data_IF_570540598641
#
_entry.id   IF_570540598641
#
_cell.length_a   1.000
_cell.length_b   1.000
_cell.length_c   1.000
_cell.angle_alpha   90.00
_cell.angle_beta   90.00
_cell.angle_gamma   90.00
#
_symmetry.space_group_name_H-M   'P 1'
#
loop_
_entity.id
_entity.type
_entity.pdbx_description
1 polymer ?
#
# COMPACT_ATOMS: atom_id res chain seq x y z
N UNK A 1 36.83 41.04 20.13
CA UNK A 1 37.26 39.71 19.30
C UNK A 1 36.19 38.81 18.35
N UNK A 2 36.08 39.40 17.39
CA UNK A 2 35.01 38.74 16.42
C UNK A 2 35.72 37.71 15.94
N UNK A 3 34.81 36.50 16.19
CA UNK A 3 35.03 35.19 15.64
C UNK A 3 34.46 35.24 14.12
N UNK A 4 35.17 35.18 13.08
CA UNK A 4 35.17 35.25 12.19
C UNK A 4 34.98 33.74 11.33
N UNK A 5 33.30 33.21 11.28
CA UNK A 5 33.00 31.88 11.23
C UNK A 5 32.98 31.91 9.26
N UNK A 6 33.90 32.25 8.44
CA UNK A 6 33.62 32.31 6.80
C UNK A 6 33.83 30.55 6.63
N UNK A 7 32.77 29.96 5.93
CA UNK A 7 32.86 28.34 6.07
C UNK A 7 32.99 28.96 4.67
N UNK A 8 34.40 28.12 3.84
CA UNK A 8 34.78 27.92 2.95
C UNK A 8 33.65 26.76 2.25
N UNK A 9 32.76 27.21 1.14
CA UNK A 9 31.66 26.33 0.15
C UNK A 9 32.28 26.18 -0.93
N UNK A 10 32.87 24.67 -1.17
CA UNK A 10 33.59 24.92 -2.45
C UNK A 10 32.65 24.23 -3.97
N UNK A 11 33.04 24.81 -5.07
CA UNK A 11 32.24 25.86 -5.88
C UNK A 11 31.76 23.86 -6.27
N UNK A 12 30.59 23.80 -6.56
CA UNK A 12 29.98 22.79 -7.13
C UNK A 12 29.96 22.62 -8.95
N UNK A 13 30.94 21.47 -8.80
CA UNK A 13 31.04 21.22 -10.20
C UNK A 13 29.95 20.84 -11.05
N UNK A 14 30.14 21.06 -11.95
CA UNK A 14 28.76 20.44 -13.20
C UNK A 14 27.78 19.04 -12.83
N UNK A 15 28.93 18.07 -12.44
CA UNK A 15 27.87 16.98 -11.63
C UNK A 15 27.07 17.06 -10.88
N UNK A 16 27.09 18.09 -10.03
CA UNK A 16 26.94 18.35 -8.63
C UNK A 16 25.58 19.51 -8.79
N UNK A 17 25.26 19.93 -9.92
CA UNK A 17 23.96 20.35 -10.00
C UNK A 17 22.51 19.99 -9.63
N UNK A 18 21.43 19.92 -9.27
CA UNK A 18 20.77 19.53 -8.83
C UNK A 18 19.79 19.60 -10.25
N UNK A 19 19.35 18.48 -10.11
CA UNK A 19 18.83 18.19 -11.89
C UNK A 19 17.76 19.60 -11.82
N UNK A 20 17.69 19.88 -13.22
CA UNK A 20 16.48 21.21 -13.31
C UNK A 20 15.65 20.65 -13.04
N UNK A 21 14.58 21.22 -11.97
CA UNK A 21 13.46 21.20 -11.48
C UNK A 21 12.12 21.33 -12.94
N UNK A 22 12.07 20.16 -13.65
CA UNK A 22 11.24 19.94 -14.61
C UNK A 22 9.46 20.72 -13.74
N UNK A 23 9.20 21.70 -14.17
CA UNK A 23 7.97 21.89 -13.85
C UNK A 23 7.01 20.68 -14.67
N UNK A 24 6.50 20.31 -13.99
CA UNK A 24 5.74 18.65 -14.52
C UNK A 24 4.69 19.24 -14.88
N UNK A 25 4.18 19.35 -16.05
CA UNK A 25 2.74 20.06 -16.79
C UNK A 25 1.40 20.12 -16.08
N UNK A 26 1.35 20.48 -15.50
CA UNK A 26 -0.32 20.29 -14.69
C UNK A 26 -1.39 19.36 -15.56
N UNK A 27 -1.23 18.83 -16.47
CA UNK A 27 -1.76 18.02 -17.78
C UNK A 27 -1.70 16.51 -17.37
N UNK A 28 -0.11 16.23 -17.05
CA UNK A 28 -0.13 15.00 -17.13
C UNK A 28 0.09 14.10 -15.14
N UNK A 29 -0.43 13.80 -14.84
CA UNK A 29 -0.31 13.17 -13.80
C UNK A 29 0.98 12.19 -13.75
N UNK A 30 1.24 12.06 -12.30
CA UNK A 30 2.31 11.63 -11.90
C UNK A 30 2.36 10.15 -12.62
N UNK A 31 1.69 9.52 -12.12
CA UNK A 31 1.30 8.21 -12.99
C UNK A 31 0.47 8.36 -14.31
N UNK A 32 0.95 9.22 -15.12
CA UNK A 32 0.34 8.89 -16.35
C UNK A 32 1.19 7.69 -17.30
N UNK A 33 0.54 7.08 -18.04
CA UNK A 33 0.62 6.16 -18.83
C UNK A 33 0.78 4.97 -18.26
N UNK A 34 0.87 4.86 -16.40
CA UNK A 34 0.82 3.65 -15.67
C UNK A 34 0.00 2.60 -15.72
N UNK A 35 0.17 1.22 -15.83
CA UNK A 35 -0.79 0.64 -15.60
C UNK A 35 -0.56 -0.35 -13.72
N UNK A 36 -1.66 0.01 -13.51
CA UNK A 36 -1.66 -0.55 -11.75
C UNK A 36 -3.02 -1.82 -11.36
N UNK A 37 -2.32 -2.39 -10.43
CA UNK A 37 -3.51 -3.53 -10.51
C UNK A 37 -3.32 -3.66 -8.73
N UNK A 38 -4.61 -2.98 -8.50
CA UNK A 38 -4.90 -2.97 -6.92
C UNK A 38 -6.09 -4.10 -6.34
N UNK A 39 -5.08 -5.38 -5.35
CA UNK A 39 -6.07 -6.08 -4.58
C UNK A 39 -7.35 -5.55 -3.75
N UNK A 40 -8.08 -5.79 -3.25
CA UNK A 40 -8.80 -5.89 -2.45
C UNK A 40 -9.89 -4.14 -2.83
N UNK A 41 -9.81 -4.02 -3.89
CA UNK A 41 -9.82 -2.59 -4.43
C UNK A 41 -11.56 -2.47 -4.52
N UNK A 42 -12.60 -3.30 -4.05
CA UNK A 42 -13.92 -2.96 -3.91
C UNK A 42 -14.41 -1.88 -2.81
N UNK A 43 -13.75 -1.37 -2.08
CA UNK A 43 -14.06 -0.90 -0.86
C UNK A 43 -12.63 0.09 -0.32
N UNK A 44 -13.18 1.19 0.58
CA UNK A 44 -12.15 1.51 1.80
C UNK A 44 -11.13 1.70 1.27
N UNK A 45 -9.48 1.24 1.50
CA UNK A 45 -8.30 1.78 1.71
C UNK A 45 -8.10 1.54 -0.47
N UNK A 46 -8.38 0.04 -0.69
CA UNK A 46 -8.17 -0.32 -2.16
C UNK A 46 -8.54 0.57 -3.19
N UNK A 47 -10.05 1.21 -2.76
CA UNK A 47 -10.78 1.68 -3.54
C UNK A 47 -10.72 3.30 -3.31
N UNK A 48 -10.28 3.65 -2.56
CA UNK A 48 -9.26 5.13 -2.37
C UNK A 48 -7.84 4.95 -3.01
N UNK A 49 -7.37 3.92 -3.17
CA UNK A 49 -5.64 3.70 -3.91
C UNK A 49 -6.56 4.09 -5.50
N UNK A 50 -7.21 3.06 -5.76
CA UNK A 50 -7.48 3.34 -7.09
C UNK A 50 -8.07 4.14 -7.96
N UNK A 51 -8.70 5.33 -6.78
CA UNK A 51 -9.55 6.61 -7.76
C UNK A 51 -8.04 7.56 -7.50
N UNK A 52 -7.13 7.07 -6.62
CA UNK A 52 -5.86 8.41 -6.83
C UNK A 52 -4.84 7.99 -7.59
N UNK A 53 -4.59 6.95 -7.92
CA UNK A 53 -4.09 6.03 -9.09
C UNK A 53 -4.46 6.32 -10.02
N UNK A 54 -6.07 6.78 -10.64
CA UNK A 54 -6.53 7.35 -11.66
C UNK A 54 -6.51 8.85 -11.87
N UNK A 55 -6.51 9.36 -11.00
CA UNK A 55 -6.90 10.73 -10.91
C UNK A 55 -4.94 11.22 -11.13
N UNK A 56 -4.51 10.57 -11.25
CA UNK A 56 -2.93 10.43 -11.49
C UNK A 56 -2.50 10.21 -12.98
N UNK A 57 -3.41 9.46 -13.63
CA UNK A 57 -3.36 9.04 -14.93
C UNK A 57 -2.84 7.73 -15.09
N UNK A 58 -2.73 6.75 -14.34
CA UNK A 58 -3.04 5.97 -14.35
C UNK A 58 -4.39 4.71 -14.80
N UNK A 59 -4.52 3.59 -15.41
CA UNK A 59 -5.16 2.71 -15.75
C UNK A 59 -5.37 1.58 -14.60
N UNK A 60 -6.43 0.94 -14.38
CA UNK A 60 -6.02 0.38 -13.08
C UNK A 60 -7.13 -0.86 -13.16
N UNK A 61 -5.97 -2.34 -12.86
CA UNK A 61 -6.80 -3.53 -12.35
C UNK A 61 -7.47 -4.21 -11.71
N UNK A 62 -8.57 -3.95 -11.44
CA UNK A 62 -9.28 -3.83 -9.57
C UNK A 62 -9.67 -5.69 -9.53
N UNK A 63 -9.07 -6.00 -8.07
CA UNK A 63 -9.75 -7.53 -7.75
C UNK A 63 -10.20 -7.44 -6.43
N UNK A 64 -11.43 -8.02 -6.39
CA UNK A 64 -11.87 -8.50 -5.13
C UNK A 64 -12.81 -9.44 -5.02
N UNK A 65 -13.61 -9.70 -4.17
CA UNK A 65 -14.25 -11.39 -4.33
C UNK A 65 -15.75 -11.39 -4.67
N UNK A 66 -16.64 -10.03 -4.63
CA UNK A 66 -17.88 -9.69 -5.01
C UNK A 66 -18.03 -8.72 -6.24
N UNK A 67 -18.51 -9.40 -7.60
CA UNK A 67 -18.77 -8.98 -8.87
C UNK A 67 -19.09 -7.82 -8.66
N UNK A 68 -19.97 -7.26 -8.62
CA UNK A 68 -21.18 -6.08 -8.19
C UNK A 68 -20.48 -4.90 -7.56
N UNK A 69 -19.70 -5.21 -6.43
CA UNK A 69 -19.21 -3.97 -6.12
C UNK A 69 -17.90 -3.56 -6.65
N UNK A 70 -17.61 -4.64 -7.78
CA UNK A 70 -16.30 -4.67 -8.58
C UNK A 70 -16.60 -3.24 -9.93
N UNK A 71 -18.03 -3.56 -10.19
CA UNK A 71 -18.80 -3.42 -11.08
C UNK A 71 -18.97 -2.10 -10.79
N UNK A 72 -19.71 -1.58 -9.63
CA UNK A 72 -19.83 -0.21 -8.70
C UNK A 72 -18.46 0.61 -8.61
N UNK A 73 -17.60 -0.04 -8.67
CA UNK A 73 -15.91 0.86 -8.81
C UNK A 73 -15.64 1.27 -9.95
N UNK A 74 -15.62 0.35 -10.78
CA UNK A 74 -15.68 0.69 -11.94
C UNK A 74 -15.68 1.54 -12.40
N UNK A 75 -17.62 1.34 -12.25
CA UNK A 75 -17.97 2.91 -13.06
C UNK A 75 -18.00 4.70 -11.84
N UNK A 76 -17.52 3.85 -10.70
CA UNK A 76 -16.72 5.05 -10.15
C UNK A 76 -15.64 5.89 -10.17
N UNK A 77 -15.31 4.90 -11.04
CA UNK A 77 -13.44 4.87 -11.64
C UNK A 77 -13.74 5.76 -13.08
N UNK A 78 -15.03 6.10 -13.76
CA UNK A 78 -15.18 6.69 -14.86
C UNK A 78 -15.41 5.74 -15.99
N UNK A 79 -15.23 4.01 -15.88
CA UNK A 79 -15.64 3.06 -16.48
C UNK A 79 -14.60 2.51 -16.91
N UNK A 80 -14.82 1.76 -18.42
CA UNK A 80 -13.66 0.69 -18.53
C UNK A 80 -12.14 1.27 -19.44
N UNK A 81 -12.74 2.92 -19.60
CA UNK A 81 -11.49 3.56 -20.50
C UNK A 81 -10.53 3.85 -19.05
N UNK A 82 -11.07 3.59 -17.42
CA UNK A 82 -9.58 3.95 -16.61
C UNK A 82 -9.65 2.79 -15.86
N UNK A 83 -10.73 1.79 -15.71
CA UNK A 83 -10.64 0.74 -14.80
C UNK A 83 -11.45 -0.67 -15.59
N UNK A 84 -10.47 -2.01 -14.85
CA UNK A 84 -11.28 -3.31 -15.60
C UNK A 84 -11.04 -3.81 -14.03
N UNK A 85 -12.48 -4.69 -14.02
CA UNK A 85 -11.86 -5.29 -12.61
C UNK A 85 -12.08 -7.25 -13.00
N UNK A 86 -11.80 -7.77 -12.39
CA UNK A 86 -11.60 -9.43 -12.20
C UNK A 86 -11.98 -9.98 -10.66
N UNK A 87 -13.64 -10.66 -10.45
CA UNK A 87 -14.13 -10.98 -9.52
C UNK A 87 -13.13 -12.58 -9.08
N UNK A 88 -12.73 -12.65 -8.16
CA UNK A 88 -12.33 -13.99 -7.04
C UNK A 88 -11.42 -13.92 -5.62
N UNK A 89 -10.85 -14.65 -5.18
CA UNK A 89 -10.30 -14.95 -3.83
C UNK A 89 -8.84 -14.45 -4.40
N UNK A 90 -8.31 -13.64 -3.50
CA UNK A 90 -6.35 -13.39 -3.57
C UNK A 90 -5.75 -14.74 -3.39
N UNK A 91 -5.98 -15.29 -2.42
CA UNK A 91 -5.48 -16.26 -2.13
C UNK A 91 -5.51 -17.89 -3.41
N UNK A 92 -6.32 -17.48 -4.34
CA UNK A 92 -6.44 -18.15 -5.33
C UNK A 92 -5.37 -17.93 -6.61
N UNK A 93 -4.17 -18.92 -7.16
CA UNK A 93 -3.31 -18.56 -7.62
C UNK A 93 -3.89 -19.12 -9.58
N UNK A 94 -5.11 -19.51 -9.91
CA UNK A 94 -5.93 -19.14 -11.14
C UNK A 94 -6.34 -17.97 -10.94
N UNK A 95 -7.16 -17.26 -10.37
CA UNK A 95 -7.55 -15.37 -10.12
C UNK A 95 -6.62 -14.95 -10.02
N UNK A 96 -5.21 -15.41 -9.84
CA UNK A 96 -4.44 -14.08 -9.68
C UNK A 96 -3.95 -13.91 -11.11
N UNK A 97 -3.92 -15.36 -11.99
CA UNK A 97 -3.31 -15.30 -13.66
C UNK A 97 -4.46 -14.23 -14.11
N UNK A 98 -5.67 -15.23 -13.79
CA UNK A 98 -6.87 -14.36 -14.69
C UNK A 98 -6.86 -12.70 -14.67
N UNK A 99 -6.30 -11.77 -13.45
CA UNK A 99 -6.52 -10.86 -12.89
C UNK A 99 -5.69 -10.16 -13.72
N UNK A 100 -4.00 -10.67 -13.52
CA UNK A 100 -3.26 -9.98 -14.70
C UNK A 100 -3.45 -9.85 -15.96
N UNK A 101 -3.70 -11.43 -16.72
CA UNK A 101 -3.97 -11.53 -18.05
C UNK A 101 -5.13 -10.75 -18.14
N UNK A 102 -6.03 -10.55 -17.77
CA UNK A 102 -7.25 -9.13 -18.06
C UNK A 102 -6.62 -7.85 -18.49
N UNK A 103 -6.12 -7.51 -17.08
CA UNK A 103 -5.39 -5.71 -17.12
C UNK A 103 -4.37 -6.04 -18.11
N UNK A 104 -3.54 -6.99 -18.54
CA UNK A 104 -3.11 -6.73 -19.53
C UNK A 104 -3.39 -6.74 -20.91
N UNK A 105 -4.42 -7.38 -20.76
CA UNK A 105 -4.99 -7.46 -22.59
C UNK A 105 -5.66 -5.87 -22.18
N UNK A 106 -6.42 -5.64 -21.18
CA UNK A 106 -7.34 -4.29 -21.36
C UNK A 106 -6.16 -3.13 -21.71
N UNK A 107 -5.17 -2.77 -20.66
CA UNK A 107 -4.14 -1.63 -20.59
C UNK A 107 -2.74 -1.84 -21.02
N UNK A 108 -2.10 -3.30 -21.02
CA UNK A 108 -0.97 -3.34 -21.38
C UNK A 108 -0.10 -3.80 -19.89
N UNK A 109 1.32 -4.23 -19.84
CA UNK A 109 1.69 -4.99 -18.83
C UNK A 109 1.69 -4.02 -17.22
N UNK A 110 1.49 -4.42 -16.38
CA UNK A 110 1.16 -4.37 -15.10
C UNK A 110 2.82 -3.63 -14.04
N UNK A 111 2.75 -2.51 -14.14
CA UNK A 111 3.77 -1.32 -13.81
C UNK A 111 3.82 -1.52 -12.38
N UNK A 112 2.93 -1.24 -12.22
CA UNK A 112 2.63 -0.92 -10.49
C UNK A 112 1.43 -2.16 -9.54
N UNK A 113 2.12 -2.75 -8.50
CA UNK A 113 1.41 -3.72 -8.08
C UNK A 113 1.03 -2.78 -6.08
N UNK A 114 0.05 -2.75 -6.19
CA UNK A 114 -0.75 -2.75 -4.49
C UNK A 114 -1.42 -3.69 -3.92
N UNK A 115 -0.79 -4.42 -3.50
CA UNK A 115 -0.98 -5.58 -2.19
C UNK A 115 -2.02 -5.08 -1.18
N UNK A 116 -3.28 -5.05 -1.30
CA UNK A 116 -4.15 -3.90 -0.14
C UNK A 116 -4.85 -5.23 0.61
N UNK A 117 -5.05 -6.45 0.19
CA UNK A 117 -6.04 -7.31 0.51
C UNK A 117 -5.11 -7.63 2.19
N UNK A 118 -6.30 -8.18 2.90
CA UNK A 118 -5.95 -8.32 4.28
C UNK A 118 -6.91 -9.15 5.09
N UNK A 119 -7.20 -10.06 5.71
CA UNK A 119 -7.90 -10.82 6.49
C UNK A 119 -7.42 -10.24 8.25
N UNK A 120 -8.72 -10.49 9.07
CA UNK A 120 -8.59 -10.85 10.32
C UNK A 120 -9.93 -11.64 11.06
N UNK A 121 -9.63 -13.09 10.95
CA UNK A 121 -10.99 -13.40 11.00
C UNK A 121 -11.10 -14.05 12.58
N UNK A 122 -10.12 -13.85 13.42
CA UNK A 122 -9.88 -13.86 14.90
C UNK A 122 -9.62 -12.82 15.75
N UNK A 123 -10.56 -12.95 16.61
CA UNK A 123 -10.35 -11.73 17.63
C UNK A 123 -10.20 -12.62 18.83
N UNK A 124 -8.91 -12.26 19.74
CA UNK A 124 -8.88 -12.44 21.16
C UNK A 124 -7.26 -12.46 21.37
N UNK A 125 -6.98 -13.39 22.83
CA UNK A 125 -5.81 -13.81 23.52
C UNK A 125 -4.95 -15.28 22.08
N UNK A 126 -3.76 -14.58 22.55
CA UNK A 126 -3.08 -15.63 21.11
C UNK A 126 -3.09 -17.41 21.65
N UNK A 127 -3.89 -17.57 22.79
CA UNK A 127 -3.20 -18.78 23.28
C UNK A 127 -4.45 -19.65 23.06
N UNK A 128 -5.30 -18.43 22.81
CA UNK A 128 -7.04 -19.37 22.55
C UNK A 128 -7.01 -19.49 20.70
N UNK A 129 -6.01 -19.42 20.62
CA UNK A 129 -6.22 -18.78 18.84
C UNK A 129 -6.30 -20.37 18.10
N UNK A 130 -7.45 -20.33 17.25
CA UNK A 130 -7.71 -21.37 16.66
C UNK A 130 -6.48 -21.40 15.51
N UNK A 131 -5.84 -23.10 15.29
CA UNK A 131 -4.84 -22.52 14.36
C UNK A 131 -5.33 -22.55 12.76
N UNK A 132 -6.10 -23.30 12.78
CA UNK A 132 -6.86 -23.06 11.52
C UNK A 132 -7.55 -21.58 10.82
N UNK A 133 -7.84 -20.62 11.71
CA UNK A 133 -7.74 -19.49 11.62
C UNK A 133 -6.33 -18.48 11.12
N UNK A 134 -5.27 -19.31 12.43
CA UNK A 134 -3.76 -18.64 11.95
C UNK A 134 -3.42 -18.80 10.28
N UNK A 135 -3.66 -20.23 10.12
CA UNK A 135 -3.35 -20.54 8.96
C UNK A 135 -3.81 -19.55 7.90
N UNK A 136 -4.80 -19.73 8.07
CA UNK A 136 -5.67 -18.93 7.22
C UNK A 136 -5.37 -17.11 6.81
N UNK A 137 -4.71 -16.59 8.19
CA UNK A 137 -4.51 -15.29 7.80
C UNK A 137 -3.44 -15.43 7.23
N UNK A 138 -2.23 -15.97 7.63
CA UNK A 138 -1.22 -16.32 6.62
C UNK A 138 -1.07 -16.44 5.22
N UNK A 139 -1.98 -17.57 4.92
CA UNK A 139 -2.07 -17.69 3.32
C UNK A 139 -2.70 -16.39 2.56
N UNK A 140 -3.67 -15.94 2.95
CA UNK A 140 -4.28 -14.80 3.15
C UNK A 140 -3.30 -13.46 2.66
N UNK A 141 -2.40 -13.36 4.23
CA UNK A 141 -1.83 -11.93 4.48
C UNK A 141 -0.38 -11.72 3.48
N UNK A 142 -0.21 -13.21 3.67
CA UNK A 142 1.54 -13.07 3.25
C UNK A 142 1.79 -14.29 2.29
N UNK A 143 1.12 -15.13 2.34
CA UNK A 143 1.86 -15.84 1.07
C UNK A 143 0.67 -16.12 -0.18
N UNK A 144 -0.31 -15.23 0.28
CA UNK A 144 -1.29 -14.16 -0.89
C UNK A 144 -0.60 -13.31 -1.46
N UNK A 145 0.28 -12.46 -1.17
CA UNK A 145 1.03 -11.75 -1.37
C UNK A 145 2.38 -11.27 -2.34
N UNK A 146 2.81 -12.77 -1.95
CA UNK A 146 4.24 -13.19 -2.25
C UNK A 146 3.15 -13.72 -3.81
N UNK A 147 2.60 -14.22 -3.76
CA UNK A 147 1.99 -14.79 -4.94
C UNK A 147 1.59 -13.74 -5.82
N UNK A 148 0.74 -12.88 -5.54
CA UNK A 148 0.48 -11.72 -6.45
C UNK A 148 2.10 -10.94 -7.18
N UNK A 149 3.24 -11.01 -6.28
CA UNK A 149 4.64 -9.98 -6.44
C UNK A 149 5.19 -11.66 -7.95
N UNK A 150 4.70 -12.65 -7.88
CA UNK A 150 5.71 -13.65 -8.46
C UNK A 150 4.66 -13.08 -10.07
N UNK A 151 3.07 -13.11 -9.42
CA UNK A 151 2.32 -12.76 -11.07
C UNK A 151 2.74 -12.13 -11.81
N UNK A 152 3.47 -10.93 -11.50
CA UNK A 152 3.71 -10.02 -11.79
C UNK A 152 5.29 -8.95 -12.35
N UNK A 153 6.07 -9.93 -11.72
CA UNK A 153 7.48 -10.04 -11.55
C UNK A 153 8.27 -9.93 -12.83
N UNK A 154 8.06 -11.16 -13.25
CA UNK A 154 8.64 -11.55 -14.78
C UNK A 154 8.34 -9.72 -15.75
N UNK A 155 6.95 -9.41 -16.05
CA UNK A 155 6.80 -8.18 -16.97
C UNK A 155 7.68 -6.89 -15.95
N UNK A 156 7.30 -7.36 -14.80
CA UNK A 156 8.12 -5.70 -14.41
C UNK A 156 9.97 -5.93 -14.32
N UNK A 157 10.25 -6.82 -14.32
CA UNK A 157 11.96 -7.39 -14.65
C UNK A 157 12.48 -6.52 -15.87
N UNK A 158 11.60 -6.59 -16.93
CA UNK A 158 11.31 -6.06 -18.15
C UNK A 158 11.89 -4.71 -18.29
N UNK A 159 10.80 -4.20 -17.58
CA UNK A 159 10.74 -3.36 -18.09
C UNK A 159 10.81 -1.76 -17.16
N UNK A 160 10.82 -2.34 -15.41
CA UNK A 160 10.73 -1.72 -14.61
C UNK A 160 9.25 -1.69 -13.73
N UNK A 161 9.21 -1.29 -12.45
CA UNK A 161 8.30 -1.49 -11.87
C UNK A 161 7.96 -1.16 -10.13
N UNK A 162 7.37 -1.23 -9.71
CA UNK A 162 7.07 -0.38 -8.00
C UNK A 162 5.76 -1.60 -7.78
N UNK A 163 6.15 -2.40 -6.38
CA UNK A 163 5.30 -3.08 -5.72
C UNK A 163 4.88 -2.02 -4.35
N UNK A 164 3.96 -2.14 -4.18
CA UNK A 164 3.47 -1.36 -2.85
C UNK A 164 2.24 -2.35 -1.46
N UNK A 165 3.37 -3.00 -0.72
CA UNK A 165 2.69 -3.32 0.09
C UNK A 165 1.46 -2.70 1.07
N UNK A 166 0.21 -3.01 1.57
CA UNK A 166 -0.47 -2.57 2.83
C UNK A 166 -0.18 -3.25 3.98
N UNK A 167 0.81 -3.30 5.12
CA UNK A 167 1.14 -3.55 6.03
C UNK A 167 0.22 -2.74 7.55
N UNK A 168 0.70 -2.84 8.31
CA UNK A 168 -0.43 -1.98 9.79
C UNK A 168 1.09 -1.68 10.81
N UNK A 169 0.60 -0.92 11.30
CA UNK A 169 1.12 -0.61 12.59
C UNK A 169 1.07 -1.42 13.34
N UNK A 170 0.01 -3.05 13.48
CA UNK A 170 0.03 -3.94 14.59
C UNK A 170 0.87 -4.74 13.79
N UNK A 171 2.05 -4.95 12.70
CA UNK A 171 3.05 -5.42 12.52
C UNK A 171 4.49 -4.85 12.92
N UNK A 172 4.42 -3.73 13.56
CA UNK A 172 5.48 -3.12 14.59
C UNK A 172 5.26 -3.01 15.89
N UNK A 173 3.85 -2.87 16.26
CA UNK A 173 3.32 -2.87 17.85
C UNK A 173 2.81 -3.98 18.19
N UNK A 174 3.08 -4.59 19.30
CA UNK A 174 1.89 -5.93 19.81
C UNK A 174 0.45 -4.73 19.73
N UNK A 175 -0.76 -5.69 19.91
CA UNK A 175 -1.80 -5.51 19.53
C UNK A 175 -2.42 -6.33 20.13
N UNK A 176 -3.23 -6.28 21.16
CA UNK A 176 -3.84 -6.74 22.00
C UNK A 176 -5.12 -7.34 21.24
N UNK A 177 -5.65 -8.42 21.16
CA UNK A 177 -6.91 -8.95 20.73
C UNK A 177 -6.68 -9.33 18.99
N UNK A 178 -6.26 -8.31 18.48
CA UNK A 178 -5.78 -8.82 16.91
C UNK A 178 -3.99 -9.50 16.79
N UNK A 179 -3.41 -9.86 17.53
CA UNK A 179 -1.49 -9.83 17.31
C UNK A 179 -1.38 -10.98 16.43
N UNK A 180 -2.00 -12.05 16.37
CA UNK A 180 -1.72 -12.74 15.21
C UNK A 180 -1.92 -12.27 13.73
N UNK A 181 -2.72 -11.12 13.47
CA UNK A 181 -3.13 -10.03 12.31
C UNK A 181 -1.62 -9.61 12.34
N UNK A 182 -1.18 -8.84 13.35
CA UNK A 182 0.23 -8.33 13.58
C UNK A 182 1.17 -8.77 13.30
N UNK A 183 1.87 -10.57 13.38
CA UNK A 183 2.56 -11.02 13.39
C UNK A 183 1.98 -11.70 11.80
N UNK A 184 1.38 -11.87 10.94
CA UNK A 184 0.93 -11.77 9.53
C UNK A 184 1.61 -10.39 9.30
N UNK A 185 1.38 -9.30 9.32
CA UNK A 185 1.98 -7.79 9.21
C UNK A 185 3.58 -7.64 9.29
N UNK A 186 4.02 -7.95 10.48
CA UNK A 186 5.40 -7.81 10.33
C UNK A 186 6.24 -8.86 9.21
N UNK A 187 5.55 -9.94 8.80
CA UNK A 187 5.54 -10.59 7.98
C UNK A 187 6.17 -10.49 6.37
N UNK A 188 4.98 -9.55 6.48
CA UNK A 188 4.37 -8.65 5.18
C UNK A 188 5.67 -7.51 5.16
N UNK A 189 6.40 -6.93 6.53
CA UNK A 189 6.84 -5.56 6.10
C UNK A 189 8.46 -6.10 5.90
N UNK A 190 9.24 -7.61 6.59
CA UNK A 190 10.23 -8.13 6.06
C UNK A 190 10.28 -8.87 4.68
N UNK A 191 9.01 -9.75 4.48
CA UNK A 191 9.11 -10.05 2.71
C UNK A 191 9.31 -8.65 2.21
N UNK A 192 8.95 -7.37 2.33
CA UNK A 192 8.76 -6.14 1.52
C UNK A 192 10.63 -6.20 1.49
N UNK A 193 11.28 -5.85 2.50
CA UNK A 193 12.67 -5.88 2.53
C UNK A 193 13.09 -6.81 1.73
N UNK A 194 12.84 -8.00 1.67
CA UNK A 194 13.68 -9.26 1.07
C UNK A 194 13.67 -9.15 -0.76
N UNK A 195 12.00 -8.44 -0.74
CA UNK A 195 11.77 -8.24 -2.52
C UNK A 195 12.04 -7.08 -3.02
N UNK A 196 12.44 -6.18 -2.37
CA UNK A 196 13.09 -5.29 -2.22
C UNK A 196 14.91 -5.48 -2.63
N UNK A 197 15.59 -6.16 -2.06
CA UNK A 197 17.03 -6.84 -2.75
C UNK A 197 16.87 -7.92 -3.78
N UNK A 198 15.86 -8.44 -3.98
CA UNK A 198 15.96 -9.38 -5.17
C UNK A 198 15.60 -8.76 -5.80
N UNK A 199 14.63 -7.98 -6.54
CA UNK A 199 13.82 -7.10 -7.54
C UNK A 199 14.44 -6.07 -8.10
N UNK A 200 16.01 -5.57 -7.40
CA UNK A 200 16.56 -4.52 -7.79
C UNK A 200 17.56 -4.71 -8.94
N UNK A 201 17.98 -4.11 -9.77
CA UNK A 201 17.60 -2.32 -9.57
C UNK A 201 16.40 -1.87 -10.17
N UNK A 202 15.64 -2.96 -10.64
CA UNK A 202 14.64 -2.69 -12.16
C UNK A 202 13.50 -2.41 -10.65
N UNK A 203 12.74 -3.00 -10.05
CA UNK A 203 11.18 -3.04 -9.35
C UNK A 203 11.71 -2.40 -7.96
N UNK A 204 11.20 -1.41 -7.29
CA UNK A 204 11.18 -1.43 -6.47
C UNK A 204 10.12 -1.80 -5.31
N UNK A 205 9.86 -2.11 -4.18
CA UNK A 205 8.98 -2.70 -3.53
C UNK A 205 9.21 -2.22 -1.99
N UNK A 206 8.47 -1.65 -1.14
CA UNK A 206 7.73 -1.00 0.08
C UNK A 206 6.31 -1.21 0.16
N UNK A 207 6.57 -0.94 1.54
CA UNK A 207 4.90 -0.78 2.47
C UNK A 207 4.60 0.52 2.73
N UNK A 208 3.22 0.53 3.00
CA UNK A 208 2.60 1.14 4.18
C UNK A 208 2.18 0.61 5.31
N UNK A 209 2.15 1.16 6.47
CA UNK A 209 1.70 0.77 7.84
C UNK A 209 0.47 1.47 8.80
N UNK A 210 -0.53 1.63 7.93
CA UNK A 210 -1.42 2.56 8.55
C UNK A 210 -1.81 1.87 9.82
N UNK A 211 -2.09 2.63 10.58
CA UNK A 211 -3.29 2.94 12.15
C UNK A 211 -4.49 2.59 11.70
N UNK A 212 -4.97 3.24 12.71
CA UNK A 212 -6.90 2.94 12.77
C UNK A 212 -7.27 3.72 11.52
N UNK A 213 -7.74 3.21 10.20
CA UNK A 213 -8.30 4.25 8.76
C UNK A 213 -9.93 3.48 8.79
N UNK A 214 -10.53 4.24 9.12
CA UNK A 214 -12.25 4.11 8.91
C UNK A 214 -12.72 3.57 7.60
N UNK A 215 -12.76 2.51 7.93
CA UNK A 215 -13.18 1.50 6.52
C UNK A 215 -14.02 0.26 7.67
N UNK A 216 -15.00 0.11 6.88
CA UNK A 216 -15.46 -1.02 7.18
C UNK A 216 -15.22 -2.26 8.05
N UNK A 217 -13.53 -2.55 7.44
CA UNK A 217 -12.43 -3.43 7.76
C UNK A 217 -12.54 -3.61 9.55
N UNK A 218 -12.01 -2.51 9.60
CA UNK A 218 -11.45 -1.70 11.04
C UNK A 218 -12.96 -1.36 12.14
N UNK A 219 -14.15 -1.42 11.64
CA UNK A 219 -15.15 -1.07 12.49
C UNK A 219 -15.01 -1.20 13.75
N UNK A 220 -14.96 -2.43 14.11
CA UNK A 220 -15.02 -2.88 15.45
C UNK A 220 -14.01 -2.36 16.19
N UNK A 221 -12.75 -1.42 15.81
CA UNK A 221 -11.70 -1.09 16.38
C UNK A 221 -12.05 0.71 17.05
N UNK A 222 -13.06 1.07 16.45
CA UNK A 222 -13.74 2.41 16.20
C UNK A 222 -14.80 2.54 16.27
N UNK A 223 -16.08 2.00 15.60
CA UNK A 223 -17.92 2.65 15.78
C UNK A 223 -18.05 2.68 17.34
N UNK A 224 -18.99 3.48 17.85
CA UNK A 224 -19.27 3.85 19.06
C UNK A 224 -18.27 4.25 20.04
N UNK A 225 -17.37 4.62 19.56
CA UNK A 225 -16.03 5.28 20.69
C UNK A 225 -14.49 5.56 19.69
N UNK A 226 -15.04 6.40 19.42
CA UNK A 226 -14.34 7.15 17.84
C UNK A 226 -13.93 7.92 19.09
N UNK A 227 -14.23 9.38 20.00
CA UNK A 227 -13.79 10.30 20.30
C UNK A 227 -12.54 9.75 21.58
N UNK A 228 -13.00 8.61 22.00
CA UNK A 228 -11.93 7.93 22.88
C UNK A 228 -10.60 7.44 21.99
N UNK A 229 -10.54 6.86 20.97
CA UNK A 229 -9.94 6.46 20.30
C UNK A 229 -9.10 7.50 19.99
N UNK A 230 -9.70 8.24 19.35
CA UNK A 230 -8.91 9.39 18.82
C UNK A 230 -7.80 10.17 19.66
N UNK A 231 -8.04 10.38 21.08
CA UNK A 231 -7.67 10.36 21.95
C UNK A 231 -5.70 10.40 21.80
N UNK A 232 -5.44 9.11 21.41
CA UNK A 232 -4.40 8.63 21.51
C UNK A 232 -4.00 9.17 20.27
N UNK A 233 -4.17 9.79 19.84
CA UNK A 233 -3.87 10.43 18.37
C UNK A 233 -3.18 11.97 18.09
N UNK A 234 -2.26 11.75 17.90
CA UNK A 234 -1.48 13.51 17.89
C UNK A 234 -2.07 13.97 17.04
N UNK A 235 -2.47 13.67 15.91
CA UNK A 235 -3.64 14.44 14.49
C UNK A 235 -4.72 14.79 15.05
N UNK A 236 -5.10 14.31 16.18
CA UNK A 236 -6.59 14.56 16.70
C UNK A 236 -7.64 13.41 15.42
N UNK A 237 -7.61 12.49 15.06
CA UNK A 237 -8.30 12.17 14.21
C UNK A 237 -7.72 10.59 13.82
N UNK A 238 -8.52 9.68 13.39
CA UNK A 238 -8.30 8.76 12.83
C UNK A 238 -8.06 8.74 11.37
N UNK A 239 -7.02 7.83 10.78
CA UNK A 239 -6.92 7.25 9.77
C UNK A 239 -8.06 7.82 8.09
N UNK A 240 -7.79 8.21 7.26
CA UNK A 240 -9.20 7.55 6.06
C UNK A 240 -8.42 7.69 4.96
N UNK A 241 -9.00 6.65 4.01
CA UNK A 241 -8.59 6.03 3.43
C UNK A 241 -7.68 6.88 2.16
N UNK A 242 -8.31 7.90 1.85
CA UNK A 242 -7.57 8.57 1.02
C UNK A 242 -5.87 8.84 1.86
N UNK A 243 -6.20 9.47 2.96
CA UNK A 243 -4.76 9.50 3.18
C UNK A 243 -3.85 8.35 3.28
N UNK A 244 -4.09 6.87 3.27
CA UNK A 244 -3.51 6.12 2.74
C UNK A 244 -3.17 5.81 1.10
N UNK A 245 -3.93 6.57 0.15
CA UNK A 245 -3.92 6.81 -1.42
C UNK A 245 -3.02 7.43 -1.28
N UNK A 246 -2.71 8.46 -0.50
CA UNK A 246 -1.86 9.89 -0.96
C UNK A 246 -0.07 9.01 -0.55
N UNK A 247 0.22 8.14 0.19
CA UNK A 247 1.15 7.55 0.26
C UNK A 247 1.46 6.72 -0.39
N UNK A 248 0.52 5.88 -0.88
CA UNK A 248 0.52 4.88 -2.12
C UNK A 248 0.74 5.38 -3.62
N UNK A 249 0.20 6.76 -3.68
CA UNK A 249 0.47 7.30 -4.63
C UNK A 249 1.76 7.63 -5.01
N UNK A 250 2.52 8.32 -3.97
CA UNK A 250 4.12 8.46 -3.90
C UNK A 250 5.18 7.67 -4.31
N UNK A 251 4.67 6.54 -3.22
CA UNK A 251 5.19 5.49 -2.96
C UNK A 251 5.89 4.95 -4.75
N UNK A 252 4.25 4.54 -5.19
CA UNK A 252 4.36 4.33 -7.09
C UNK A 252 4.93 5.18 -7.89
N UNK A 253 5.11 6.81 -7.44
CA UNK A 253 5.71 7.58 -8.56
C UNK A 253 7.29 7.45 -8.31
N UNK A 254 7.82 8.40 -9.40
CA UNK A 254 9.18 8.59 -9.37
C UNK A 254 9.37 9.55 -8.73
N UNK A 255 8.67 10.34 -7.73
CA UNK A 255 9.10 11.11 -6.57
C UNK A 255 10.01 10.01 -5.48
N UNK A 256 9.58 8.65 -5.63
CA UNK A 256 9.74 7.85 -4.70
C UNK A 256 10.66 6.45 -5.60
N UNK A 257 12.01 6.98 -6.81
CA UNK A 257 12.83 6.52 -7.10
C UNK A 257 14.02 6.38 -6.25
N UNK A 258 14.65 6.40 -4.94
CA UNK A 258 15.57 6.34 -4.33
C UNK A 258 14.89 5.73 -2.80
N UNK A 259 13.91 5.56 -3.00
CA UNK A 259 13.08 4.51 -2.07
C UNK A 259 12.54 3.11 -2.35
N UNK A 260 13.32 2.06 -1.40
CA UNK A 260 13.27 0.62 -1.45
C UNK A 260 13.12 0.17 -0.34
N UNK A 261 12.13 -1.40 -0.17
CA UNK A 261 12.57 -1.86 1.35
C UNK A 261 12.19 -1.45 2.42
N UNK A 262 11.66 -0.07 2.37
CA UNK A 262 10.87 0.60 3.67
C UNK A 262 9.34 0.46 3.76
N UNK A 263 9.01 0.50 4.91
CA UNK A 263 7.64 0.65 5.58
C UNK A 263 7.26 1.92 5.47
N UNK A 264 6.77 2.83 5.16
CA UNK A 264 5.91 4.21 5.74
C UNK A 264 4.90 4.01 6.19
N UNK A 265 4.96 4.22 7.83
CA UNK A 265 4.28 4.75 8.91
C UNK A 265 3.14 5.74 8.72
N UNK A 266 1.83 5.13 8.81
CA UNK A 266 0.59 6.53 9.00
C UNK A 266 -0.56 6.16 9.72
N UNK A 267 -0.05 6.60 10.85
CA UNK A 267 -0.52 6.39 12.22
C UNK A 267 -1.32 7.63 12.99
N UNK A 268 -1.14 9.04 12.52
CA UNK A 268 -0.96 10.43 13.34
C UNK A 268 -0.55 10.65 14.23
N UNK A 269 0.64 10.13 14.39
CA UNK A 269 1.64 10.27 15.66
C UNK A 269 1.34 9.26 16.44
N UNK A 270 0.20 7.92 16.34
CA UNK A 270 -0.15 7.53 17.78
C UNK A 270 0.58 6.48 18.20
N UNK A 271 1.86 5.89 17.26
CA UNK A 271 2.88 5.11 18.33
C UNK A 271 4.33 5.67 18.87
N UNK A 272 4.13 6.65 18.66
CA UNK A 272 5.18 7.99 19.20
C UNK A 272 4.28 8.82 20.47
N UNK A 273 3.32 8.95 21.01
CA UNK A 273 2.22 9.14 21.61
C UNK A 273 2.45 7.59 22.71
N UNK A 274 3.56 8.15 23.60
CA UNK A 274 3.71 7.41 24.95
C UNK A 274 2.60 6.60 25.11
N UNK A 275 2.12 5.67 26.03
CA UNK A 275 0.65 5.04 26.71
C UNK A 275 0.46 6.72 27.23
N UNK A 276 -1.15 7.33 27.32
CA UNK A 276 -0.91 8.19 29.03
C UNK A 276 -1.04 7.69 29.96
N UNK A 277 -0.02 8.21 31.17
CA UNK A 277 0.33 7.74 32.17
C UNK A 277 -1.01 7.23 32.87
N UNK A 278 -1.54 6.10 33.17
CA UNK A 278 -2.92 5.70 33.39
C UNK A 278 -2.81 5.75 34.94
#
# INVERSE_FOLDING_TARGET
MECDLSIDVPSLTSADRPPTICIVNADSGRLAGRVALVTGASRGIGLAVARRLVAEGARVGLTARHPEALAEAVAALGGPAHAVAVAGRADDAGHRRAAVDAVTEAFGPVDVLVNNVGINPAYGPLVELDLAAARKILDVNLVGTLGWVQQVAAGMDERGGCVVNVSSIAGRTPSPGIAFYGVSKAAVDHLTACLAVELAPKVRVNAVAPAVVKTRFAAALHEGREEEVTRAYPLGRLGLPRDVAGAVAFLASDDAAWITGQTLVLDGGVSLAGRPAG
#
